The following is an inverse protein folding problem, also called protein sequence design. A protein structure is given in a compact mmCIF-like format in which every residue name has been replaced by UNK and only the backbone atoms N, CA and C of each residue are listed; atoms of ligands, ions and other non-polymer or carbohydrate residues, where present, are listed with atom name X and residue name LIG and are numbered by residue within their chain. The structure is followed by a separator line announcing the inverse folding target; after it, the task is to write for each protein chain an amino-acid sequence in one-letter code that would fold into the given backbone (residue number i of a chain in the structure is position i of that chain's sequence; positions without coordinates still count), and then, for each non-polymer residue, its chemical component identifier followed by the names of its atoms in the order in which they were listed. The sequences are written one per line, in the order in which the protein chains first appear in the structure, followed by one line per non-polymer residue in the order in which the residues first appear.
data_IF_404977414740
#
_entry.id   IF_404977414740
#
_cell.length_a   1.000
_cell.length_b   1.000
_cell.length_c   1.000
_cell.angle_alpha   90.00
_cell.angle_beta   90.00
_cell.angle_gamma   90.00
#
_symmetry.space_group_name_H-M   'P 1'
#
loop_
_entity.id
_entity.type
_entity.pdbx_description
1 polymer ?
#
# COMPACT_ATOMS: atom_id res chain seq x y z
N UNK A 1 -27.38 -9.69 16.97
CA UNK A 1 -26.13 -9.96 16.45
C UNK A 1 -26.32 -10.55 14.60
N UNK A 2 -27.12 -11.59 14.40
CA UNK A 2 -27.16 -11.77 13.03
C UNK A 2 -27.89 -11.06 12.18
N UNK A 3 -28.62 -10.05 12.27
CA UNK A 3 -29.09 -9.19 11.37
C UNK A 3 -28.13 -8.29 10.65
N UNK A 4 -26.92 -7.67 11.38
CA UNK A 4 -25.90 -6.98 10.75
C UNK A 4 -24.93 -7.89 9.45
N UNK A 5 -24.61 -9.73 10.02
CA UNK A 5 -23.95 -9.98 8.78
C UNK A 5 -25.12 -10.30 7.47
N UNK A 6 -26.25 -10.63 7.91
CA UNK A 6 -26.80 -10.67 6.79
C UNK A 6 -27.41 -9.47 5.87
N UNK A 7 -27.35 -8.16 6.62
CA UNK A 7 -27.62 -7.03 5.70
C UNK A 7 -25.80 -6.48 5.60
N UNK A 8 -24.66 -7.15 5.56
CA UNK A 8 -23.18 -6.99 5.34
C UNK A 8 -23.20 -7.84 4.27
N UNK A 9 -23.88 -8.78 3.78
CA UNK A 9 -23.59 -9.78 2.51
C UNK A 9 -24.74 -9.51 1.72
N UNK A 10 -26.09 -8.76 2.49
CA UNK A 10 -26.33 -8.96 1.26
C UNK A 10 -26.60 -7.62 0.59
N UNK A 11 -25.91 -6.33 1.34
CA UNK A 11 -25.05 -4.98 0.56
C UNK A 11 -24.14 -5.59 -0.51
N UNK A 12 -23.25 -6.28 -0.19
CA UNK A 12 -22.14 -7.55 -1.32
C UNK A 12 -22.76 -8.13 -2.13
N UNK A 13 -24.25 -8.42 -2.13
CA UNK A 13 -24.80 -9.10 -3.25
C UNK A 13 -25.59 -8.26 -3.85
N UNK A 14 -25.92 -7.15 -3.29
CA UNK A 14 -26.23 -6.11 -4.38
C UNK A 14 -25.42 -5.43 -4.69
N UNK A 15 -23.89 -5.35 -4.25
CA UNK A 15 -23.49 -4.48 -5.22
C UNK A 15 -22.70 -5.47 -5.96
N UNK A 16 -22.89 -6.36 -6.21
CA UNK A 16 -22.52 -7.32 -7.34
C UNK A 16 -22.97 -6.94 -8.39
N UNK A 17 -24.65 -6.65 -8.14
CA UNK A 17 -25.49 -6.21 -8.78
C UNK A 17 -25.70 -4.84 -9.57
N UNK A 18 -25.22 -3.94 -8.51
CA UNK A 18 -24.85 -2.91 -9.19
C UNK A 18 -24.38 -2.35 -9.79
N UNK A 19 -24.44 -2.69 -11.26
CA UNK A 19 -23.77 -2.04 -12.54
C UNK A 19 -22.47 -2.06 -12.85
N UNK A 20 -21.80 -3.08 -13.77
CA UNK A 20 -21.34 -2.68 -14.54
C UNK A 20 -20.27 -1.46 -15.02
N UNK A 21 -20.07 -0.92 -13.85
CA UNK A 21 -19.57 0.75 -14.28
C UNK A 21 -18.93 1.41 -13.45
N UNK A 22 -18.29 0.44 -11.89
CA UNK A 22 -17.45 1.02 -11.04
C UNK A 22 -16.38 1.09 -11.59
N UNK A 23 -15.38 2.16 -12.28
CA UNK A 23 -13.87 1.60 -12.97
C UNK A 23 -13.22 1.61 -11.31
N UNK A 24 -12.59 0.70 -11.22
CA UNK A 24 -11.54 -0.34 -10.84
C UNK A 24 -10.52 0.60 -9.96
N UNK A 25 -9.87 1.89 -10.73
CA UNK A 25 -10.02 2.90 -10.26
C UNK A 25 -10.51 3.25 -8.75
N UNK A 26 -11.64 4.03 -8.76
CA UNK A 26 -12.44 4.27 -7.92
C UNK A 26 -12.81 3.48 -6.63
N UNK A 27 -12.58 2.22 -7.04
CA UNK A 27 -12.85 1.20 -6.22
C UNK A 27 -11.52 1.21 -5.12
N UNK A 28 -10.80 1.10 -5.46
CA UNK A 28 -9.19 1.23 -5.34
C UNK A 28 -8.48 2.82 -4.36
N UNK A 29 -9.10 3.96 -4.99
CA UNK A 29 -8.92 5.14 -4.14
C UNK A 29 -10.05 4.96 -2.84
N UNK A 30 -10.87 3.99 -2.85
CA UNK A 30 -12.06 4.33 -1.38
C UNK A 30 -11.02 3.10 -0.61
N UNK A 31 -10.41 1.77 -0.86
CA UNK A 31 -10.25 1.20 -0.07
C UNK A 31 -8.43 1.65 0.31
N UNK A 32 -7.77 2.45 -0.28
CA UNK A 32 -6.48 2.51 0.08
C UNK A 32 -6.62 4.20 1.19
N UNK A 33 -7.97 4.76 0.93
CA UNK A 33 -8.02 5.93 1.84
C UNK A 33 -8.80 5.14 3.33
N UNK A 34 -9.30 4.06 3.30
CA UNK A 34 -9.97 3.48 4.03
C UNK A 34 -8.77 2.88 5.13
N UNK A 35 -7.60 2.24 4.50
CA UNK A 35 -6.33 1.90 4.74
C UNK A 35 -5.17 3.00 6.20
N UNK A 36 -6.18 4.72 5.93
CA UNK A 36 -5.31 5.05 6.71
C UNK A 36 -6.10 5.19 8.53
N UNK A 37 -7.64 4.01 8.19
CA UNK A 37 -7.75 3.73 9.62
C UNK A 37 -6.89 2.66 10.41
N UNK A 38 -6.44 1.92 9.80
CA UNK A 38 -5.03 1.07 10.04
C UNK A 38 -4.20 1.57 11.33
N UNK A 39 -3.94 2.71 10.77
CA UNK A 39 -2.64 3.91 11.24
C UNK A 39 -3.43 4.00 12.39
N UNK A 40 -4.60 4.43 12.71
CA UNK A 40 -5.36 4.68 13.89
C UNK A 40 -5.77 3.79 14.57
N UNK A 41 -5.80 2.16 14.26
CA UNK A 41 -5.88 0.86 14.78
C UNK A 41 -4.34 0.53 15.58
N UNK A 42 -3.49 0.93 14.71
CA UNK A 42 -2.28 0.44 14.91
C UNK A 42 -1.67 1.89 16.34
N UNK A 43 -1.71 3.41 16.15
CA UNK A 43 -1.60 3.89 16.87
C UNK A 43 -2.45 3.81 18.64
N UNK A 44 -3.52 3.21 18.57
CA UNK A 44 -4.32 2.60 19.67
C UNK A 44 -4.31 1.41 20.34
N UNK A 45 -2.77 1.16 19.34
CA UNK A 45 -1.68 -0.20 20.05
C UNK A 45 -3.09 -1.61 19.93
N UNK A 46 -4.14 -1.34 18.95
CA UNK A 46 -5.09 -2.42 18.49
C UNK A 46 -4.55 -3.68 17.96
N UNK A 47 -3.29 -3.23 17.08
CA UNK A 47 -2.86 -4.39 16.24
C UNK A 47 -1.10 -4.06 16.63
N UNK A 48 -0.58 -5.31 17.08
CA UNK A 48 1.53 -5.23 16.95
C UNK A 48 1.88 -4.83 15.99
N UNK A 49 1.49 -4.08 15.28
CA UNK A 49 2.60 -3.27 14.32
C UNK A 49 2.90 -2.45 14.33
N UNK A 50 4.53 -1.70 14.50
CA UNK A 50 4.64 -0.70 14.62
C UNK A 50 4.44 0.50 13.52
N UNK A 51 3.31 1.31 14.63
CA UNK A 51 2.50 2.45 13.75
C UNK A 51 3.13 2.90 12.61
N UNK A 52 4.72 3.38 12.73
CA UNK A 52 5.32 4.27 12.30
C UNK A 52 5.71 3.42 10.72
N UNK A 53 5.83 2.45 10.86
CA UNK A 53 6.79 1.78 9.65
C UNK A 53 4.87 1.89 8.63
N UNK A 54 3.91 1.22 9.31
CA UNK A 54 2.98 1.10 8.81
C UNK A 54 1.96 2.50 8.24
N UNK A 55 2.41 3.65 8.22
CA UNK A 55 2.19 5.03 7.93
C UNK A 55 2.87 5.17 7.16
N UNK A 56 4.12 5.31 7.08
CA UNK A 56 4.78 5.14 5.67
C UNK A 56 4.52 4.70 4.59
N UNK A 57 3.90 3.50 4.76
CA UNK A 57 3.39 2.42 3.85
C UNK A 57 2.10 2.82 3.19
N UNK A 58 1.62 3.33 4.13
CA UNK A 58 -0.30 3.88 3.59
C UNK A 58 0.31 5.01 3.00
N UNK A 59 1.24 5.94 3.57
CA UNK A 59 1.03 7.49 3.37
C UNK A 59 2.02 7.28 1.77
N UNK A 60 2.92 6.19 1.04
CA UNK A 60 3.32 6.31 0.17
C UNK A 60 2.26 5.78 -1.16
N UNK A 61 1.48 4.61 -0.61
CA UNK A 61 0.86 4.58 -1.58
C UNK A 61 -0.67 5.56 -1.91
N UNK A 62 -1.00 5.76 -0.47
CA UNK A 62 -2.34 6.95 -1.01
C UNK A 62 -1.71 8.10 -1.72
N UNK A 63 0.06 8.77 -1.77
CA UNK A 63 0.45 9.97 -2.34
C UNK A 63 0.45 9.23 -3.54
N UNK A 64 0.96 8.38 -4.43
CA UNK A 64 0.87 7.89 -5.56
C UNK A 64 -0.65 7.58 -5.98
N UNK A 65 -1.99 7.52 -5.28
CA UNK A 65 -3.22 6.93 -5.64
C UNK A 65 -3.49 8.42 -6.19
N UNK A 66 -3.51 9.72 -4.84
CA UNK A 66 -4.16 11.13 -5.56
C UNK A 66 -2.91 11.78 -5.43
N UNK A 67 -1.63 11.96 -5.67
CA UNK A 67 -0.50 12.59 -5.85
C UNK A 67 -0.48 12.51 -7.03
N UNK A 68 -0.40 11.33 -7.52
CA UNK A 68 0.12 11.05 -8.96
C UNK A 68 -1.36 10.73 -9.99
N UNK A 69 -2.23 9.33 -9.69
CA UNK A 69 -2.84 8.81 -10.51
C UNK A 69 -4.24 9.94 -10.52
N UNK A 70 -4.57 10.19 -9.33
CA UNK A 70 -5.92 11.33 -10.16
C UNK A 70 -5.56 12.89 -10.30
N UNK A 71 -4.31 13.44 -10.16
CA UNK A 71 -3.56 14.61 -10.63
C UNK A 71 -3.39 14.70 -12.36
N UNK A 72 -2.72 13.51 -12.65
CA UNK A 72 -2.69 13.33 -13.88
C UNK A 72 -3.03 12.20 -14.22
N UNK A 73 -4.59 11.99 -14.75
CA UNK A 73 -5.21 11.10 -15.58
C UNK A 73 -4.54 10.31 -16.69
N UNK A 74 -4.39 11.71 -17.26
CA UNK A 74 -3.75 11.49 -18.80
C UNK A 74 -2.80 10.45 -19.17
N UNK A 75 -1.72 10.29 -18.00
CA UNK A 75 -0.48 9.34 -17.82
C UNK A 75 -0.77 8.19 -16.94
N UNK A 76 -2.38 8.20 -16.53
CA UNK A 76 -2.69 6.81 -15.74
C UNK A 76 -2.24 5.67 -16.51
N UNK A 77 -1.26 5.38 -17.08
CA UNK A 77 -0.56 3.75 -17.46
C UNK A 77 -0.76 3.06 -16.01
N UNK A 78 -1.86 2.73 -15.33
CA UNK A 78 -2.09 2.18 -14.49
C UNK A 78 -1.53 0.70 -14.76
N UNK A 79 -0.34 1.12 -13.73
CA UNK A 79 0.77 0.05 -14.00
C UNK A 79 0.30 -1.35 -13.29
N UNK A 80 -0.74 -2.35 -13.86
CA UNK A 80 -1.43 -3.03 -13.65
C UNK A 80 -0.84 -4.37 -12.69
N UNK A 81 0.35 -4.27 -12.86
CA UNK A 81 1.93 -5.17 -12.23
C UNK A 81 1.39 -4.70 -10.84
N UNK A 82 1.57 -3.18 -10.68
CA UNK A 82 1.48 -2.72 -9.05
C UNK A 82 0.02 -2.87 -8.50
N UNK A 83 -1.26 -3.06 -9.35
CA UNK A 83 -2.15 -3.17 -8.80
C UNK A 83 -2.61 -4.65 -8.13
N UNK A 84 -2.10 -5.42 -8.94
CA UNK A 84 -2.32 -7.01 -8.51
C UNK A 84 -1.25 -7.15 -7.44
N UNK A 85 -0.60 -6.09 -7.48
CA UNK A 85 0.64 -6.51 -6.42
C UNK A 85 -0.18 -5.80 -4.81
N UNK A 86 -0.49 -5.34 -4.95
CA UNK A 86 -1.63 -4.26 -3.96
C UNK A 86 -2.05 -5.39 -3.68
N UNK A 87 -2.98 -5.29 -4.41
CA UNK A 87 -4.56 -6.31 -4.36
C UNK A 87 -4.10 -7.67 -3.27
N UNK A 88 -2.77 -8.37 -3.64
CA UNK A 88 -2.37 -9.73 -3.34
C UNK A 88 -2.03 -9.44 -1.70
N UNK A 89 -1.13 -8.54 -1.80
CA UNK A 89 -0.51 -8.08 -0.80
C UNK A 89 -1.52 -7.66 0.68
N UNK A 90 -2.71 -7.39 -0.01
CA UNK A 90 -3.43 -6.69 1.06
C UNK A 90 -4.32 -8.13 1.33
N UNK A 91 -4.65 -8.52 0.42
CA UNK A 91 -5.89 -10.23 0.90
C UNK A 91 -4.96 -11.02 2.07
N UNK A 92 -3.42 -11.00 1.23
CA UNK A 92 -2.63 -12.20 2.39
C UNK A 92 -2.71 -11.74 3.50
N UNK A 93 -2.73 -10.01 4.25
CA UNK A 93 -2.56 -9.52 4.71
C UNK A 93 -3.85 -9.29 5.93
N UNK A 94 -4.81 -9.15 5.54
CA UNK A 94 -6.33 -9.44 6.27
C UNK A 94 -6.50 -10.42 6.56
N UNK A 95 -6.33 -11.78 5.25
CA UNK A 95 -6.62 -12.79 5.68
C UNK A 95 -6.05 -13.24 6.53
N UNK A 96 -4.61 -13.29 7.10
CA UNK A 96 -3.87 -13.29 8.03
C UNK A 96 -4.59 -13.00 9.43
N UNK A 97 -4.50 -11.38 9.40
CA UNK A 97 -5.74 -10.86 10.43
C UNK A 97 -6.97 -11.61 10.83
N UNK A 98 -7.57 -11.91 10.23
CA UNK A 98 -8.48 -12.40 9.98
C UNK A 98 -8.74 -13.78 10.56
N UNK A 99 -7.84 -14.68 10.41
CA UNK A 99 -7.97 -16.15 10.74
C UNK A 99 -6.75 -15.93 12.26
N UNK A 100 -6.46 -15.03 12.65
CA UNK A 100 -5.69 -14.86 13.84
C UNK A 100 -6.43 -14.00 15.36
N UNK A 101 -7.41 -13.99 14.53
CA UNK A 101 -8.70 -13.53 15.17
C UNK A 101 -9.73 -14.49 16.14
N UNK A 102 -9.67 -15.42 15.18
CA UNK A 102 -10.25 -16.84 15.43
C UNK A 102 -9.62 -17.98 15.88
N UNK A 103 -8.57 -18.67 15.83
CA UNK A 103 -7.25 -19.56 15.72
C UNK A 103 -5.89 -18.90 16.16
N UNK A 104 -5.46 -19.47 16.16
CA UNK A 104 -3.75 -19.49 16.12
C UNK A 104 -3.32 -19.59 14.92
N UNK A 105 -2.72 -19.13 13.99
CA UNK A 105 -2.58 -18.83 12.42
C UNK A 105 -1.60 -20.26 12.01
N UNK A 106 -2.32 -20.83 10.70
CA UNK A 106 -1.72 -22.02 10.42
C UNK A 106 -0.62 -21.77 9.70
N UNK A 107 0.77 -22.59 9.90
CA UNK A 107 2.01 -22.53 9.82
C UNK A 107 1.69 -22.03 7.88
N UNK A 108 0.91 -22.39 7.44
CA UNK A 108 0.99 -22.24 5.34
C UNK A 108 0.62 -21.00 5.54
N UNK A 109 -0.79 -20.12 6.08
CA UNK A 109 -0.62 -18.85 5.77
C UNK A 109 0.34 -17.71 6.08
N UNK A 110 1.10 -18.20 7.09
CA UNK A 110 2.41 -17.18 8.14
C UNK A 110 3.48 -17.49 7.04
N UNK A 111 3.78 -19.02 6.17
CA UNK A 111 4.38 -19.07 4.80
C UNK A 111 4.21 -18.24 4.19
N UNK A 112 3.11 -18.24 2.93
CA UNK A 112 2.44 -17.59 2.56
C UNK A 112 2.67 -15.71 2.44
N UNK A 113 2.27 -15.23 3.66
CA UNK A 113 2.75 -14.63 3.87
C UNK A 113 3.96 -13.19 3.68
N UNK A 114 5.12 -14.42 4.33
CA UNK A 114 6.58 -14.38 4.05
C UNK A 114 7.11 -14.25 2.32
N UNK A 115 6.71 -15.43 1.77
CA UNK A 115 7.57 -15.96 0.47
C UNK A 115 6.48 -14.71 -0.53
N UNK A 116 5.06 -14.82 -0.04
CA UNK A 116 4.59 -13.77 -1.46
C UNK A 116 4.83 -12.60 -1.01
N UNK A 117 5.31 -11.95 -0.24
CA UNK A 117 5.49 -10.41 0.01
C UNK A 117 7.13 -10.52 -0.35
N UNK A 118 7.63 -11.49 -0.06
CA UNK A 118 9.34 -11.54 -0.89
C UNK A 118 9.31 -11.10 -2.34
N UNK A 119 8.35 -11.21 -3.59
CA UNK A 119 8.08 -10.88 -4.33
C UNK A 119 7.40 -10.28 -4.85
N UNK A 120 5.98 -9.98 -3.95
CA UNK A 120 4.72 -9.05 -4.86
C UNK A 120 5.51 -7.63 -4.00
N UNK A 121 6.68 -7.47 -3.66
CA UNK A 121 7.14 -6.44 -2.49
C UNK A 121 7.76 -5.58 -3.64
N UNK A 122 8.86 -6.27 -4.35
CA UNK A 122 9.61 -5.50 -6.00
C UNK A 122 8.75 -5.12 -6.51
N UNK A 123 8.05 -5.56 -6.78
CA UNK A 123 7.00 -5.66 -8.32
C UNK A 123 6.09 -4.60 -8.31
N UNK A 124 5.45 -4.70 -6.60
CA UNK A 124 4.71 -3.23 -6.29
C UNK A 124 5.58 -1.97 -6.80
N UNK A 125 6.93 -1.68 -5.99
CA UNK A 125 7.26 -0.41 -5.75
C UNK A 125 8.08 -0.31 -7.40
N UNK A 126 8.48 -1.12 -8.45
CA UNK A 126 8.32 -0.88 -9.34
C UNK A 126 7.73 -0.17 -10.29
N UNK A 127 6.33 -0.72 -9.91
CA UNK A 127 4.91 0.13 -10.46
C UNK A 127 4.45 1.42 -9.77
N UNK A 128 5.25 1.26 -8.94
CA UNK A 128 5.00 2.84 -8.10
C UNK A 128 6.12 4.31 -8.44
N UNK A 129 7.40 3.79 -9.11
CA UNK A 129 8.56 4.36 -9.33
C UNK A 129 8.21 4.41 -10.67
N UNK A 130 7.61 3.91 -11.46
CA UNK A 130 7.14 4.12 -13.33
C UNK A 130 5.82 5.37 -13.06
N UNK A 131 4.83 4.78 -12.46
CA UNK A 131 3.93 5.77 -12.34
C UNK A 131 4.79 7.05 -12.22
N UNK A 132 5.64 7.35 -11.10
CA UNK A 132 5.88 8.65 -10.55
C UNK A 132 7.13 9.27 -11.67
N UNK A 133 7.72 8.08 -12.27
CA UNK A 133 8.96 8.58 -13.42
C UNK A 133 8.02 8.92 -14.55
N UNK A 134 6.51 8.38 -15.45
CA UNK A 134 6.51 8.95 -16.16
C UNK A 134 5.39 10.33 -15.89
N UNK A 135 5.30 10.71 -14.80
CA UNK A 135 4.48 12.01 -14.24
C UNK A 135 5.19 12.93 -14.11
N UNK A 136 6.73 13.10 -13.83
CA UNK A 136 7.82 13.71 -14.11
C UNK A 136 7.58 15.40 -15.02
N UNK A 137 7.26 14.76 -16.37
CA UNK A 137 7.27 15.95 -17.34
C UNK A 137 6.29 16.66 -16.88
N UNK A 138 5.09 15.88 -16.68
CA UNK A 138 3.50 17.06 -16.75
C UNK A 138 3.46 17.08 -15.00
N UNK A 139 4.64 16.75 -14.04
CA UNK A 139 4.70 17.58 -13.00
C UNK A 139 5.20 19.12 -13.40
N UNK A 140 6.01 18.98 -13.97
CA UNK A 140 6.75 20.00 -14.29
C UNK A 140 6.14 21.29 -15.53
N UNK A 141 4.85 20.98 -16.33
CA UNK A 141 4.18 21.81 -16.93
C UNK A 141 3.00 22.14 -16.24
N UNK A 142 2.29 21.48 -15.32
CA UNK A 142 1.20 21.72 -14.32
C UNK A 142 1.28 21.17 -12.91
N UNK A 143 2.38 21.96 -12.24
CA UNK A 143 2.79 21.84 -10.75
C UNK A 143 1.46 22.11 -10.07
N UNK A 144 1.00 21.19 -9.42
CA UNK A 144 -0.11 21.79 -8.24
C UNK A 144 0.41 22.09 -6.90
N UNK A 145 1.72 22.12 -6.72
CA UNK A 145 2.63 22.57 -5.76
C UNK A 145 3.47 23.41 -6.54
N UNK A 146 3.45 24.58 -6.04
CA UNK A 146 4.04 25.62 -6.93
C UNK A 146 4.37 26.97 -5.83
N UNK A 147 5.21 26.89 -4.81
CA UNK A 147 5.73 27.66 -4.05
C UNK A 147 7.04 28.23 -4.61
N UNK A 148 7.00 29.03 -5.50
CA UNK A 148 7.57 30.13 -6.28
C UNK A 148 8.19 30.75 -5.69
N UNK A 149 9.68 31.16 -6.27
CA UNK A 149 10.53 32.22 -5.38
C UNK A 149 9.97 33.48 -5.96
N UNK A 150 9.95 34.76 -5.15
CA UNK A 150 10.99 34.73 -3.70
C UNK A 150 10.24 34.78 -2.52
N UNK A 151 10.62 33.33 -1.28
CA UNK A 151 9.98 33.15 -0.60
C UNK A 151 11.29 33.90 0.58
N UNK A 152 10.88 33.93 1.86
CA UNK A 152 11.71 34.20 2.92
C UNK A 152 12.42 33.53 3.51
N UNK A 153 12.57 32.27 2.97
CA UNK A 153 13.04 31.02 3.27
C UNK A 153 14.12 30.44 1.86
N UNK A 154 14.25 31.36 0.79
CA UNK A 154 14.81 30.71 -0.08
C UNK A 154 14.74 29.62 -0.70
N UNK A 155 13.90 28.85 -0.37
CA UNK A 155 13.22 27.64 -0.69
C UNK A 155 12.06 27.46 -1.71
N UNK A 156 12.09 27.15 -2.81
CA UNK A 156 11.33 26.93 -4.09
C UNK A 156 10.67 25.63 -3.89
N UNK A 157 9.49 24.89 -3.94
CA UNK A 157 8.73 23.79 -3.56
C UNK A 157 8.01 23.67 -5.07
N UNK A 158 8.52 23.09 -5.90
CA UNK A 158 7.73 22.28 -7.28
C UNK A 158 7.55 21.13 -7.23
N UNK A 159 6.17 20.92 -7.81
CA UNK A 159 5.45 19.56 -7.85
C UNK A 159 6.89 18.54 -8.44
N UNK A 160 7.53 18.67 -9.22
CA UNK A 160 8.69 18.49 -9.85
C UNK A 160 9.79 18.08 -8.34
N UNK A 161 10.08 18.21 -8.12
CA UNK A 161 11.23 18.44 -6.96
C UNK A 161 10.68 17.80 -5.64
N UNK A 162 9.11 17.41 -5.40
CA UNK A 162 8.97 16.56 -4.76
C UNK A 162 8.99 15.02 -4.99
N UNK A 163 8.61 15.24 -6.70
CA UNK A 163 8.71 13.50 -6.95
C UNK A 163 10.07 13.48 -7.65
N UNK A 164 11.00 14.25 -7.78
CA UNK A 164 12.49 13.66 -7.66
C UNK A 164 13.08 12.99 -6.38
N UNK A 165 12.85 13.86 -4.56
CA UNK A 165 13.14 13.43 -3.50
C UNK A 165 12.59 12.28 -3.54
N UNK A 166 11.08 12.04 -3.90
CA UNK A 166 10.34 11.06 -3.45
C UNK A 166 11.05 9.74 -4.18
N UNK A 167 11.24 9.81 -5.60
CA UNK A 167 11.96 8.52 -6.13
C UNK A 167 13.35 8.47 -5.67
N UNK A 168 14.19 9.37 -4.95
CA UNK A 168 15.42 9.25 -4.38
C UNK A 168 15.28 8.57 -2.86
N UNK A 169 14.31 8.60 -2.10
CA UNK A 169 13.75 7.91 -1.13
C UNK A 169 13.35 6.76 -1.15
N UNK A 170 12.83 6.12 -2.09
CA UNK A 170 12.59 5.22 -2.54
C UNK A 170 13.78 3.65 -2.59
N UNK A 171 15.10 4.41 -3.58
CA UNK A 171 16.64 4.24 -3.18
C UNK A 171 16.44 3.31 -2.15
N UNK A 172 17.09 4.17 -0.94
CA UNK A 172 17.17 3.44 0.64
C UNK A 172 16.08 3.10 0.81
N UNK A 173 14.80 3.24 0.82
CA UNK A 173 13.75 2.71 1.69
C UNK A 173 13.94 1.07 1.05
N UNK A 174 13.89 0.44 -0.03
CA UNK A 174 13.63 -0.54 -0.71
C UNK A 174 14.46 -1.77 -0.30
N UNK A 175 15.50 -1.31 -0.34
CA UNK A 175 16.93 -2.32 0.71
C UNK A 175 16.26 -2.90 2.28
N UNK A 176 16.17 -1.32 2.93
CA UNK A 176 16.18 -1.53 3.98
C UNK A 176 14.98 -2.46 5.05
N UNK A 177 14.02 -1.99 3.89
CA UNK A 177 12.42 -3.40 4.10
C UNK A 177 12.74 -4.33 3.98
N UNK A 178 13.23 -4.92 2.27
CA UNK A 178 13.53 -6.07 2.18
C UNK A 178 14.34 -6.79 3.21
N UNK A 179 15.56 -6.56 4.04
CA UNK A 179 15.77 -6.85 4.62
C UNK A 179 15.87 -7.06 6.19
N UNK A 180 14.55 -6.54 6.35
CA UNK A 180 13.56 -6.63 8.39
C UNK A 180 12.54 -7.79 7.41
N UNK A 181 12.26 -7.53 6.01
CA UNK A 181 11.53 -9.18 5.87
C UNK A 181 12.12 -9.85 6.04
N UNK A 182 13.67 -10.24 5.14
CA UNK A 182 14.28 -11.42 5.11
C UNK A 182 14.62 -12.03 6.56
N UNK A 183 15.14 -11.16 7.74
CA UNK A 183 15.30 -11.33 8.76
C UNK A 183 13.93 -12.16 9.53
N UNK A 184 12.90 -11.46 9.47
CA UNK A 184 12.18 -12.16 9.86
C UNK A 184 11.36 -13.74 9.55
N UNK A 185 12.21 -13.33 7.89
CA UNK A 185 11.46 -14.79 7.63
C UNK A 185 12.43 -15.95 8.09
N UNK A 186 14.18 -15.64 7.87
CA UNK A 186 15.07 -16.55 8.92
C UNK A 186 14.05 -16.95 10.14
N UNK A 187 14.43 -16.28 11.05
CA UNK A 187 13.43 -16.18 12.04
C UNK A 187 12.58 -17.01 12.52
N UNK A 188 11.30 -16.71 11.23
CA UNK A 188 10.29 -17.58 11.13
C UNK A 188 10.83 -19.05 10.46
N UNK A 189 11.67 -19.87 9.82
CA UNK A 189 12.51 -21.13 9.61
C UNK A 189 12.99 -21.49 10.54
N UNK A 190 14.15 -21.11 11.87
CA UNK A 190 14.41 -21.42 12.83
C UNK A 190 13.43 -21.66 13.60
N UNK A 191 12.18 -20.97 13.95
CA UNK A 191 11.10 -21.25 15.12
C UNK A 191 10.31 -22.32 14.36
N UNK A 192 10.34 -23.11 13.27
CA UNK A 192 9.39 -24.58 12.45
C UNK A 192 10.05 -25.12 12.44
N UNK A 193 11.89 -25.29 12.42
CA UNK A 193 12.60 -26.34 12.54
C UNK A 193 13.03 -26.78 14.21
N UNK A 194 12.62 -25.73 15.12
CA UNK A 194 12.27 -26.23 16.69
C UNK A 194 11.49 -26.73 16.77
N UNK A 195 10.31 -26.68 16.17
CA UNK A 195 8.99 -27.30 17.11
C UNK A 195 9.09 -28.51 15.96
N UNK A 196 9.50 -29.11 15.17
CA UNK A 196 9.69 -30.58 14.17
C UNK A 196 10.98 -31.32 15.15
N UNK A 197 11.95 -31.29 15.74
CA UNK A 197 12.64 -31.61 16.35
C UNK A 197 12.16 -32.37 17.85
#
# INVERSE_FOLDING_TARGET
MSAYLAFYNGVQFTGYKLKTDLDCERVLRIFQTLAILEVFHALLRLVRSTPFTTAIQIASRIFVLWGVLYLYPEHAYVNKMMLVSWCFADATRYLYYFVNIFIETPGLLTFLRYNLFLVLYPTGIMGEISNIFYSLPHAAHRPWIGITMPNSLNFGFSTFGVYCVLLVLYIPGMPLVMLTLSRKHILYTHRTSRRSS
#
